data_IF_947876301630
#
_entry.id   IF_947876301630
#
_cell.length_a   1.000
_cell.length_b   1.000
_cell.length_c   1.000
_cell.angle_alpha   90.00
_cell.angle_beta   90.00
_cell.angle_gamma   90.00
#
_symmetry.space_group_name_H-M   'P 1'
#
loop_
_entity.id
_entity.type
_entity.pdbx_description
1 polymer ?
#
# COMPACT_ATOMS: atom_id res chain seq x y z
N UNK A 1 1.45 7.30 -28.66
CA UNK A 1 1.34 7.18 -27.49
C UNK A 1 0.12 6.71 -26.87
N UNK A 2 -0.13 4.97 -26.69
CA UNK A 2 -1.40 4.59 -26.24
C UNK A 2 -1.76 4.74 -24.99
N UNK A 3 -2.73 5.78 -24.42
CA UNK A 3 -2.57 6.06 -23.13
C UNK A 3 -3.81 4.44 -23.35
N UNK A 4 -2.74 3.39 -22.63
CA UNK A 4 -3.97 2.59 -21.77
C UNK A 4 -5.08 3.18 -20.44
N UNK A 5 -5.76 3.38 -21.39
CA UNK A 5 -6.88 3.64 -19.98
C UNK A 5 -6.88 2.34 -18.62
N UNK A 6 -6.08 3.19 -17.61
CA UNK A 6 -6.34 2.38 -16.52
C UNK A 6 -7.67 2.25 -16.16
N UNK A 7 -7.47 0.80 -16.08
CA UNK A 7 -8.97 0.06 -15.22
C UNK A 7 -8.86 -0.11 -14.21
N UNK A 8 -9.87 0.18 -12.86
CA UNK A 8 -9.43 -0.17 -12.09
C UNK A 8 -10.09 -1.62 -11.46
N UNK A 9 -11.19 -1.85 -12.41
CA UNK A 9 -12.23 -2.92 -12.14
C UNK A 9 -11.31 -4.24 -13.13
N UNK A 10 -10.09 -4.23 -13.45
CA UNK A 10 -9.53 -5.28 -14.95
C UNK A 10 -9.69 -6.17 -13.28
N UNK A 11 -10.41 -7.21 -13.80
CA UNK A 11 -10.22 -8.52 -12.89
C UNK A 11 -8.72 -8.96 -12.82
N UNK A 12 -8.09 -9.10 -12.12
CA UNK A 12 -6.85 -9.49 -11.90
C UNK A 12 -6.62 -11.20 -11.41
N UNK A 13 -7.31 -11.60 -12.83
CA UNK A 13 -7.42 -13.12 -12.65
C UNK A 13 -6.47 -13.87 -12.63
N UNK A 14 -6.37 -14.61 -11.71
CA UNK A 14 -5.37 -15.69 -11.80
C UNK A 14 -4.84 -16.55 -13.16
N UNK A 15 -3.65 -16.43 -13.55
CA UNK A 15 -3.24 -17.70 -14.94
C UNK A 15 -3.19 -18.45 -14.89
N UNK A 16 -2.28 -18.95 -13.99
CA UNK A 16 -1.59 -19.90 -13.08
C UNK A 16 -2.10 -20.44 -11.90
N UNK A 17 -1.66 -21.76 -11.69
CA UNK A 17 -1.93 -22.24 -10.14
C UNK A 17 -1.07 -21.83 -9.50
N UNK A 18 0.22 -21.48 -9.70
CA UNK A 18 1.17 -20.92 -9.19
C UNK A 18 0.85 -19.29 -8.54
N UNK A 19 -0.30 -18.67 -9.55
CA UNK A 19 -0.84 -17.01 -8.79
C UNK A 19 -1.81 -17.75 -7.89
N UNK A 20 -1.80 -17.75 -6.82
CA UNK A 20 -2.83 -18.30 -6.06
C UNK A 20 -3.19 -17.33 -4.88
N UNK A 21 -2.49 -16.59 -4.95
CA UNK A 21 -2.90 -14.85 -3.94
C UNK A 21 -3.81 -14.60 -4.59
N UNK A 22 -3.96 -14.39 -5.80
CA UNK A 22 -4.66 -13.68 -6.62
C UNK A 22 -6.19 -14.37 -7.10
N UNK A 23 -6.37 -15.66 -6.63
CA UNK A 23 -7.56 -15.78 -5.83
C UNK A 23 -8.00 -15.74 -4.59
N UNK A 24 -7.27 -15.29 -3.58
CA UNK A 24 -7.44 -15.05 -2.46
C UNK A 24 -8.23 -14.18 -2.32
N UNK A 25 -9.16 -14.17 -0.86
CA UNK A 25 -10.16 -12.91 -0.75
C UNK A 25 -9.29 -11.57 -0.48
N UNK A 26 -9.31 -10.54 -0.93
CA UNK A 26 -8.75 -9.65 -0.37
C UNK A 26 -8.60 -9.26 1.34
N UNK A 27 -9.46 -9.38 1.66
CA UNK A 27 -9.85 -9.57 3.71
C UNK A 27 -8.85 -10.87 4.12
N UNK A 28 -8.99 -11.85 3.67
CA UNK A 28 -7.94 -12.92 4.52
C UNK A 28 -6.39 -12.52 3.41
N UNK A 29 -6.31 -11.92 3.44
CA UNK A 29 -4.69 -11.38 2.61
C UNK A 29 -4.39 -10.47 3.97
N UNK A 30 -5.32 -9.07 4.52
CA UNK A 30 -5.45 -8.38 5.18
C UNK A 30 -5.33 -8.76 6.83
N UNK A 31 -6.13 -10.02 6.96
CA UNK A 31 -6.88 -10.25 8.46
C UNK A 31 -5.36 -11.28 8.49
N UNK A 32 -4.82 -12.35 7.85
CA UNK A 32 -3.86 -13.09 7.95
C UNK A 32 -2.51 -12.22 8.11
N UNK A 33 -1.92 -10.90 7.71
CA UNK A 33 -0.78 -9.96 8.08
C UNK A 33 -0.57 -9.27 9.37
N UNK A 34 -2.28 -8.87 8.97
CA UNK A 34 -2.47 -7.52 10.05
C UNK A 34 -2.13 -7.78 11.63
N UNK A 35 -2.46 -8.84 12.35
CA UNK A 35 -1.78 -9.21 13.27
C UNK A 35 -0.14 -9.11 13.49
N UNK A 36 0.86 -10.14 12.65
CA UNK A 36 2.37 -9.70 12.69
C UNK A 36 2.69 -8.67 12.32
N UNK A 37 2.26 -7.70 11.62
CA UNK A 37 2.39 -6.39 10.89
C UNK A 37 2.38 -5.64 12.79
N UNK A 38 1.04 -5.75 13.69
CA UNK A 38 0.99 -4.86 14.47
C UNK A 38 2.44 -5.39 15.43
N UNK A 39 2.55 -6.52 15.63
CA UNK A 39 3.13 -7.21 16.65
C UNK A 39 4.81 -6.63 16.24
N UNK A 40 5.08 -6.88 15.02
CA UNK A 40 6.68 -6.36 14.95
C UNK A 40 6.64 -4.89 14.93
N UNK A 41 5.96 -3.86 15.30
CA UNK A 41 5.78 -2.52 15.99
C UNK A 41 6.87 -2.70 17.04
N UNK A 42 6.52 -3.85 17.97
CA UNK A 42 6.86 -3.54 19.15
C UNK A 42 8.42 -4.04 19.73
N UNK A 43 8.37 -5.37 18.31
CA UNK A 43 9.80 -5.94 18.72
C UNK A 43 11.08 -5.16 18.08
N UNK A 44 12.46 -5.46 18.95
CA UNK A 44 13.27 -4.17 18.85
C UNK A 44 14.38 -5.14 18.36
N UNK A 45 14.50 -6.46 18.17
CA UNK A 45 15.81 -7.58 17.69
C UNK A 45 15.87 -7.57 16.23
N UNK A 46 17.08 -7.98 15.46
CA UNK A 46 16.65 -7.76 14.31
C UNK A 46 16.28 -8.87 13.36
N UNK A 47 16.24 -10.35 14.22
CA UNK A 47 16.57 -11.46 13.61
C UNK A 47 14.92 -11.50 13.31
N UNK A 48 13.77 -11.29 14.24
CA UNK A 48 12.13 -11.51 13.74
C UNK A 48 11.80 -10.60 12.75
N UNK A 49 12.16 -9.27 12.82
CA UNK A 49 11.89 -8.99 11.40
C UNK A 49 12.47 -9.20 10.08
N UNK A 50 13.33 -9.47 10.39
CA UNK A 50 14.38 -10.41 9.02
C UNK A 50 13.84 -11.68 8.87
N UNK A 51 13.17 -12.66 9.55
CA UNK A 51 12.42 -13.62 9.57
C UNK A 51 11.19 -13.35 8.61
N UNK A 52 10.66 -12.46 9.04
CA UNK A 52 9.27 -11.97 8.67
C UNK A 52 9.11 -11.22 7.25
N UNK A 53 10.26 -10.61 6.95
CA UNK A 53 11.01 -9.86 5.77
C UNK A 53 10.60 -11.15 4.71
N UNK A 54 11.99 -12.47 5.28
CA UNK A 54 11.76 -13.60 4.40
C UNK A 54 10.78 -14.23 3.96
N UNK A 55 9.51 -14.38 4.83
CA UNK A 55 8.18 -14.94 4.60
C UNK A 55 7.91 -14.26 3.92
N UNK A 56 7.45 -12.79 3.78
CA UNK A 56 6.78 -12.14 2.95
C UNK A 56 7.38 -12.33 1.20
N UNK A 57 8.67 -12.13 1.45
CA UNK A 57 8.93 -12.16 -0.01
C UNK A 57 9.09 -13.67 -0.73
N UNK A 58 8.98 -14.67 -0.05
CA UNK A 58 9.17 -15.90 -0.05
C UNK A 58 7.46 -16.35 -0.61
N UNK A 59 6.65 -15.60 0.12
CA UNK A 59 5.26 -15.55 -0.17
C UNK A 59 4.95 -15.23 -1.58
N UNK A 60 5.56 -13.93 -1.71
CA UNK A 60 5.11 -13.11 -2.99
C UNK A 60 5.69 -13.43 -4.49
N UNK A 61 7.02 -13.47 -4.18
CA UNK A 61 8.13 -15.04 -5.22
C UNK A 61 7.28 -16.07 -5.47
N UNK A 62 6.76 -16.90 -4.45
CA UNK A 62 5.88 -18.38 -4.84
C UNK A 62 4.30 -17.67 -5.31
N UNK A 63 3.82 -16.79 -4.80
CA UNK A 63 2.35 -16.32 -5.10
C UNK A 63 2.25 -15.67 -5.64
N UNK A 64 2.53 -14.46 -6.13
CA UNK A 64 1.94 -13.59 -7.01
C UNK A 64 2.90 -13.81 -8.44
N UNK A 65 2.44 -12.93 -9.35
CA UNK A 65 3.11 -12.43 -10.68
C UNK A 65 4.56 -11.96 -10.64
N UNK A 66 5.49 -12.24 -10.98
CA UNK A 66 7.00 -11.57 -11.15
C UNK A 66 7.05 -11.31 -12.23
N UNK A 67 6.83 -9.72 -13.00
CA UNK A 67 7.08 -9.16 -13.70
C UNK A 67 8.54 -8.77 -13.25
N UNK A 68 9.13 -8.24 -14.42
CA UNK A 68 10.33 -7.36 -14.08
C UNK A 68 10.11 -6.17 -13.02
N UNK A 69 9.25 -5.52 -13.11
CA UNK A 69 9.04 -4.35 -12.60
C UNK A 69 8.50 -4.93 -10.27
N UNK A 70 7.91 -5.69 -10.74
CA UNK A 70 7.70 -6.25 -9.10
C UNK A 70 8.94 -7.23 -8.64
N UNK A 71 9.91 -7.40 -9.33
CA UNK A 71 11.01 -8.06 -9.16
C UNK A 71 12.26 -7.13 -9.11
N UNK A 72 11.98 -6.14 -9.42
CA UNK A 72 13.17 -4.87 -9.17
C UNK A 72 12.43 -4.00 -8.22
N UNK A 73 11.17 -4.16 -7.91
CA UNK A 73 10.39 -3.88 -7.00
C UNK A 73 10.65 -4.22 -5.42
N UNK A 74 10.93 -5.38 -5.60
CA UNK A 74 11.27 -6.29 -4.10
C UNK A 74 12.83 -6.26 -3.72
N UNK A 75 13.63 -6.82 -5.02
CA UNK A 75 15.12 -6.71 -4.82
C UNK A 75 16.12 -6.13 -5.05
N UNK A 76 15.50 -4.83 -5.41
CA UNK A 76 16.16 -3.68 -5.43
C UNK A 76 15.79 -2.45 -5.07
N UNK A 77 14.62 -1.66 -5.08
CA UNK A 77 14.06 -0.92 -4.35
C UNK A 77 13.66 -1.38 -2.82
N UNK A 78 13.06 -1.82 -2.35
CA UNK A 78 12.75 -2.30 -0.99
C UNK A 78 14.24 -2.38 -0.28
N UNK A 79 15.18 -3.11 -1.03
CA UNK A 79 16.70 -3.03 -0.29
C UNK A 79 17.05 -1.86 -0.39
N UNK A 80 17.25 -1.08 -1.05
CA UNK A 80 17.73 0.36 -1.26
C UNK A 80 17.10 1.39 -0.01
N UNK A 81 15.77 0.92 0.02
CA UNK A 81 15.36 1.75 0.43
C UNK A 81 15.77 1.44 1.83
N UNK A 82 15.55 0.32 2.13
CA UNK A 82 15.69 -0.37 3.63
C UNK A 82 17.32 0.46 3.86
N UNK A 83 17.90 0.15 2.82
CA UNK A 83 19.44 0.58 3.54
C UNK A 83 19.68 2.43 3.67
N UNK A 84 18.64 3.10 2.82
CA UNK A 84 18.78 4.57 2.71
C UNK A 84 18.04 4.79 4.19
N UNK A 85 16.99 4.04 4.66
CA UNK A 85 16.39 4.42 6.42
C UNK A 85 17.28 4.07 7.03
N UNK A 86 17.97 2.43 7.18
CA UNK A 86 18.83 2.47 7.97
C UNK A 86 19.81 3.21 8.04
N UNK A 87 21.04 3.68 6.99
CA UNK A 87 21.84 4.97 7.33
C UNK A 87 21.43 5.55 7.95
N UNK A 88 19.93 6.56 7.62
CA UNK A 88 19.77 7.72 8.18
C UNK A 88 19.07 7.80 9.38
N UNK A 89 18.58 6.64 10.02
CA UNK A 89 18.33 6.25 11.54
C UNK A 89 19.84 6.57 12.62
N UNK A 90 20.92 5.36 11.73
CA UNK A 90 21.64 5.19 12.50
C UNK A 90 22.51 6.71 12.45
N UNK A 91 22.40 7.77 11.58
CA UNK A 91 22.51 8.95 11.72
C UNK A 91 21.72 9.83 12.87
N UNK A 92 21.08 9.59 13.05
CA UNK A 92 20.00 10.40 14.12
C UNK A 92 19.67 9.75 15.26
N UNK A 93 20.36 8.33 15.58
CA UNK A 93 20.04 7.64 16.91
C UNK A 93 21.35 8.19 17.93
N UNK A 94 20.83 8.80 19.21
CA UNK A 94 21.62 9.65 20.20
C UNK A 94 22.39 8.85 20.68
N UNK A 95 23.68 9.73 20.54
CA UNK A 95 24.81 9.13 20.62
C UNK A 95 25.00 8.74 22.55
N UNK A 96 24.10 9.45 23.36
CA UNK A 96 24.14 9.19 24.76
C UNK A 96 23.42 7.79 24.84
N UNK A 97 22.92 6.77 24.40
CA UNK A 97 22.30 5.42 24.36
C UNK A 97 23.23 4.57 23.90
N UNK A 98 24.24 4.96 22.85
CA UNK A 98 24.80 3.74 22.65
C UNK A 98 26.76 4.02 22.54
N UNK A 99 26.87 5.12 23.57
CA UNK A 99 28.15 5.39 24.23
C UNK A 99 29.56 4.33 24.39
N UNK A 100 28.40 2.98 25.02
CA UNK A 100 29.11 2.34 25.61
C UNK A 100 29.78 1.34 24.68
N UNK A 101 29.36 1.66 23.37
CA UNK A 101 30.12 0.56 21.70
C UNK A 101 31.32 1.27 21.31
N UNK A 102 31.59 0.56 20.50
CA UNK A 102 33.22 1.12 19.39
C UNK A 102 32.44 1.90 18.72
N UNK A 103 33.57 2.75 18.38
CA UNK A 103 33.06 3.94 16.96
C UNK A 103 33.45 3.47 16.09
N UNK A 104 32.37 3.21 15.34
CA UNK A 104 32.94 3.07 13.48
C UNK A 104 33.41 4.27 12.69
N UNK A 105 32.97 5.44 13.28
CA UNK A 105 33.56 6.75 12.09
C UNK A 105 33.45 7.72 13.20
N UNK A 106 34.51 8.45 13.09
CA UNK A 106 34.94 9.59 13.97
C UNK A 106 35.15 10.72 12.85
N UNK A 107 34.15 11.84 13.20
CA UNK A 107 34.55 13.03 12.27
C UNK A 107 34.11 13.92 13.25
N UNK A 108 35.25 14.64 13.37
CA UNK A 108 35.49 15.51 14.59
C UNK A 108 34.83 15.34 15.98
N UNK A 109 33.86 15.99 16.47
CA UNK A 109 32.75 16.39 17.56
C UNK A 109 31.77 14.87 16.81
N UNK A 110 31.17 14.48 16.28
CA UNK A 110 30.59 13.41 15.78
C UNK A 110 31.06 12.07 15.80
N UNK A 111 30.75 11.06 16.44
CA UNK A 111 31.63 9.84 16.53
C UNK A 111 29.93 8.80 16.31
N UNK A 112 30.30 8.23 14.95
CA UNK A 112 29.43 6.98 14.89
C UNK A 112 29.36 5.44 15.60
N UNK A 113 28.62 5.31 16.67
CA UNK A 113 28.98 4.35 17.09
C UNK A 113 28.31 2.98 16.42
N UNK A 114 28.80 1.85 16.99
CA UNK A 114 28.33 0.54 16.42
C UNK A 114 26.91 0.39 16.80
N UNK A 115 26.77 0.55 17.62
CA UNK A 115 25.17 0.34 18.01
C UNK A 115 24.14 0.69 17.30
N UNK A 116 24.83 2.32 17.23
CA UNK A 116 23.81 2.97 16.45
C UNK A 116 23.58 2.40 14.70
N UNK A 117 24.35 1.75 14.39
CA UNK A 117 24.36 0.89 12.92
C UNK A 117 22.98 -0.19 13.16
N UNK A 118 23.48 -0.94 14.48
CA UNK A 118 22.68 -2.19 15.01
C UNK A 118 21.14 -1.74 14.47
N UNK A 119 21.27 -0.12 15.67
CA UNK A 119 19.66 0.13 15.85
C UNK A 119 19.15 0.75 14.44
N UNK A 120 19.57 1.28 14.15
CA UNK A 120 19.22 1.95 13.06
C UNK A 120 18.77 0.61 11.15
N UNK A 121 19.54 -0.13 11.14
CA UNK A 121 19.38 -1.59 10.31
C UNK A 121 18.33 -2.18 10.88
N UNK A 122 18.29 -2.22 12.19
CA UNK A 122 17.34 -2.91 13.03
C UNK A 122 15.79 -2.61 12.47
N UNK A 123 15.75 -1.09 12.82
CA UNK A 123 14.65 -0.38 12.34
C UNK A 123 14.05 -0.88 10.88
N UNK A 124 15.40 -0.04 10.06
CA UNK A 124 15.26 -0.30 8.59
C UNK A 124 14.61 -1.55 8.26
N UNK A 125 14.95 -3.22 8.68
CA UNK A 125 14.65 -3.94 8.53
C UNK A 125 13.04 -4.63 8.82
N UNK A 126 12.73 -3.93 9.85
CA UNK A 126 11.30 -3.85 10.68
C UNK A 126 10.33 -3.10 9.69
N UNK A 127 10.40 -1.89 9.43
CA UNK A 127 9.81 -1.23 8.52
C UNK A 127 9.82 -2.12 7.18
N UNK A 128 11.11 -2.51 6.43
CA UNK A 128 11.46 -3.61 5.22
C UNK A 128 9.57 -4.51 5.08
N UNK A 129 10.02 -5.07 6.24
CA UNK A 129 8.93 -6.48 6.41
C UNK A 129 7.88 -6.15 6.59
N UNK A 130 7.19 -4.87 7.29
CA UNK A 130 5.74 -4.31 7.68
C UNK A 130 5.68 -4.01 6.51
N UNK A 131 6.69 -3.29 5.10
CA UNK A 131 6.23 -2.80 3.70
C UNK A 131 5.69 -4.54 3.16
N UNK A 132 7.34 -5.01 2.85
CA UNK A 132 6.43 -6.30 2.59
C UNK A 132 5.53 -7.61 2.82
N UNK A 133 4.98 -7.64 4.07
CA UNK A 133 3.88 -7.65 4.22
C UNK A 133 2.39 -6.81 3.76
N UNK A 134 2.77 -5.77 3.83
CA UNK A 134 1.30 -5.21 3.07
C UNK A 134 1.41 -5.52 1.48
N UNK A 135 2.44 -5.66 1.05
CA UNK A 135 3.08 -6.16 -0.65
C UNK A 135 2.01 -7.41 -0.66
N UNK A 136 1.71 -7.94 -0.12
CA UNK A 136 1.60 -9.15 -0.59
C UNK A 136 -0.11 -8.82 -0.87
N UNK A 137 -0.88 -8.19 0.09
CA UNK A 137 -2.46 -7.62 -0.13
C UNK A 137 -1.96 -6.31 -1.22
N UNK A 138 -1.26 -5.55 -1.66
CA UNK A 138 -1.18 -4.67 -1.92
C UNK A 138 -0.82 -4.93 -3.70
N UNK A 139 0.00 -5.76 -4.03
CA UNK A 139 0.11 -6.45 -5.26
C UNK A 139 -1.04 -7.39 -5.96
N UNK A 140 -1.57 -8.14 -5.61
CA UNK A 140 -2.13 -9.27 -5.54
C UNK A 140 -3.91 -8.98 -5.63
N UNK A 141 -4.27 -7.58 -5.33
CA UNK A 141 -5.72 -7.31 -4.66
C UNK A 141 -5.93 -6.02 -5.40
N UNK A 142 -7.11 -5.95 -5.99
CA UNK A 142 -7.58 -4.57 -6.55
C UNK A 142 -8.33 -3.68 -5.26
N UNK A 143 -8.41 -2.48 -5.76
CA UNK A 143 -9.06 -1.65 -4.49
C UNK A 143 -10.41 -1.86 -4.79
N UNK A 144 -11.22 -2.23 -5.93
CA UNK A 144 -12.39 -2.41 -6.19
C UNK A 144 -12.73 -3.60 -5.26
N UNK A 145 -12.23 -4.38 -5.58
CA UNK A 145 -12.48 -6.24 -4.46
C UNK A 145 -12.24 -5.80 -3.26
N UNK A 146 -11.53 -5.23 -2.62
CA UNK A 146 -11.51 -4.67 -1.29
C UNK A 146 -12.25 -4.32 -0.65
N UNK A 147 -12.75 -3.09 -1.76
CA UNK A 147 -14.21 -2.59 -1.14
C UNK A 147 -15.28 -3.32 -0.80
N UNK A 148 -15.74 -4.19 -2.26
CA UNK A 148 -16.71 -5.38 -2.27
C UNK A 148 -16.58 -6.47 -1.71
N UNK A 149 -15.29 -6.70 -0.75
CA UNK A 149 -15.20 -7.72 0.58
C UNK A 149 -15.47 -6.75 1.59
N UNK A 150 -15.09 -5.62 2.26
CA UNK A 150 -15.95 -4.96 3.15
C UNK A 150 -17.08 -5.19 3.36
N UNK A 151 -17.75 -4.73 2.24
CA UNK A 151 -19.11 -4.65 1.94
C UNK A 151 -20.06 -6.52 2.46
N UNK A 152 -19.56 -6.97 1.53
CA UNK A 152 -19.80 -8.33 1.31
C UNK A 152 -19.68 -9.24 2.61
N UNK A 153 -18.76 -9.51 3.50
CA UNK A 153 -18.09 -10.20 4.83
C UNK A 153 -18.17 -9.32 5.73
N UNK A 154 -17.47 -7.97 5.97
CA UNK A 154 -17.60 -6.96 7.06
C UNK A 154 -18.66 -6.28 6.95
N UNK A 155 -19.86 -6.57 6.44
CA UNK A 155 -21.04 -5.94 6.53
C UNK A 155 -21.49 -4.26 6.71
N UNK A 156 -20.23 -3.73 5.92
CA UNK A 156 -20.20 -2.32 5.93
C UNK A 156 -21.53 -1.69 5.29
N UNK A 157 -22.16 -0.66 5.46
CA UNK A 157 -23.37 -0.20 4.94
C UNK A 157 -22.80 0.11 3.29
N UNK A 158 -23.97 -0.52 2.69
CA UNK A 158 -23.82 -0.54 1.07
C UNK A 158 -23.77 0.93 0.60
N UNK A 159 -24.09 1.86 0.98
CA UNK A 159 -24.24 3.17 0.82
C UNK A 159 -22.49 3.62 0.65
N UNK A 160 -21.97 3.26 1.89
CA UNK A 160 -20.73 3.61 2.11
C UNK A 160 -19.78 3.41 1.04
N UNK A 161 -19.80 1.55 0.85
CA UNK A 161 -19.09 0.65 0.01
C UNK A 161 -19.32 1.32 -1.39
N UNK A 162 -20.67 1.63 -2.33
CA UNK A 162 -21.57 2.36 -2.93
C UNK A 162 -19.62 3.15 -3.32
N UNK A 163 -20.16 4.14 -2.55
CA UNK A 163 -19.40 5.87 -2.76
C UNK A 163 -17.83 5.96 -2.53
N UNK A 164 -16.97 4.63 -2.40
CA UNK A 164 -16.04 4.32 -2.36
C UNK A 164 -15.24 3.60 -3.99
N UNK A 165 -16.63 2.70 -4.56
CA UNK A 165 -16.35 2.13 -5.50
C UNK A 165 -16.57 3.07 -6.79
N UNK A 166 -17.65 4.19 -6.72
CA UNK A 166 -18.41 5.57 -7.47
C UNK A 166 -16.73 6.17 -7.61
N UNK A 167 -15.81 5.82 -6.66
CA UNK A 167 -14.86 7.08 -6.23
C UNK A 167 -14.00 6.49 -7.15
N UNK A 168 -13.71 4.89 -7.27
CA UNK A 168 -12.58 4.27 -7.97
C UNK A 168 -12.61 4.70 -9.23
N UNK A 169 -14.13 4.90 -9.73
CA UNK A 169 -14.72 4.41 -11.15
C UNK A 169 -14.45 6.32 -11.68
N UNK A 170 -14.31 7.46 -10.55
CA UNK A 170 -14.59 8.63 -10.99
C UNK A 170 -12.60 8.90 -11.71
N UNK A 171 -11.62 8.62 -10.47
CA UNK A 171 -10.31 8.90 -11.22
C UNK A 171 -9.89 8.88 -12.34
N UNK A 172 -10.14 7.42 -13.34
CA UNK A 172 -9.93 8.05 -14.88
C UNK A 172 -10.84 9.39 -15.42
N UNK A 173 -11.54 9.51 -15.09
CA UNK A 173 -12.71 10.35 -15.38
C UNK A 173 -11.80 11.74 -14.91
N UNK A 174 -11.66 12.05 -14.11
CA UNK A 174 -11.01 13.13 -13.72
C UNK A 174 -9.49 13.61 -13.88
N UNK A 175 -8.83 12.24 -14.51
CA UNK A 175 -7.56 12.40 -15.27
C UNK A 175 -7.75 12.90 -16.20
N UNK A 176 -8.76 12.74 -17.27
CA UNK A 176 -9.26 13.08 -18.36
C UNK A 176 -9.84 14.64 -18.72
N UNK A 177 -10.85 14.79 -17.92
CA UNK A 177 -10.72 16.28 -17.38
C UNK A 177 -9.76 17.38 -17.22
N UNK A 178 -8.81 17.02 -16.45
CA UNK A 178 -7.59 17.52 -16.12
C UNK A 178 -6.96 17.56 -17.67
N UNK A 179 -6.41 16.24 -18.39
CA UNK A 179 -6.24 16.75 -19.60
C UNK A 179 -7.05 18.02 -20.34
N UNK A 180 -7.91 18.08 -20.43
CA UNK A 180 -8.79 18.94 -21.08
C UNK A 180 -8.76 20.11 -20.45
N UNK A 181 -8.62 20.34 -18.91
CA UNK A 181 -8.28 21.64 -18.48
C UNK A 181 -6.38 22.02 -19.24
N UNK A 182 -5.90 21.29 -18.63
CA UNK A 182 -4.32 21.75 -19.37
C UNK A 182 -4.44 22.22 -20.24
N UNK A 183 -5.38 21.10 -22.04
CA UNK A 183 -5.01 21.77 -22.79
C UNK A 183 -6.05 23.09 -23.16
N UNK A 184 -6.91 23.50 -22.90
CA UNK A 184 -7.56 24.67 -22.78
C UNK A 184 -6.51 25.60 -21.99
N UNK A 185 -5.64 25.73 -20.96
CA UNK A 185 -5.10 26.30 -20.59
C UNK A 185 -4.33 27.45 -21.69
N UNK A 186 -3.74 26.16 -22.17
CA UNK A 186 -2.09 26.20 -23.36
C UNK A 186 -2.88 26.82 -24.34
N UNK A 187 -3.85 26.93 -24.59
CA UNK A 187 -4.34 27.33 -26.00
C UNK A 187 -4.95 29.03 -25.58
N UNK A 188 -5.04 29.53 -24.29
CA UNK A 188 -5.67 30.67 -23.86
C UNK A 188 -4.12 31.48 -23.02
N UNK A 189 -2.90 30.74 -23.61
CA UNK A 189 -1.75 31.65 -23.60
C UNK A 189 -1.13 31.45 -22.10
N UNK A 190 -1.67 30.53 -21.42
CA UNK A 190 -1.62 30.64 -19.58
C UNK A 190 0.12 29.97 -19.38
N UNK A 191 0.83 30.78 -19.80
CA UNK A 191 2.57 30.98 -19.78
C UNK A 191 3.28 31.70 -18.31
N UNK A 192 2.90 30.66 -17.29
CA UNK A 192 3.39 30.72 -16.07
C UNK A 192 5.00 30.49 -15.82
N UNK A 193 5.27 30.92 -16.55
CA UNK A 193 7.14 31.17 -16.89
C UNK A 193 7.69 29.19 -16.71
N UNK A 194 9.05 29.30 -17.12
CA UNK A 194 10.35 28.07 -17.13
C UNK A 194 10.22 28.06 -15.34
N UNK A 195 10.30 27.32 -14.97
CA UNK A 195 10.33 26.48 -13.44
C UNK A 195 9.69 25.96 -12.51
N UNK A 196 10.21 25.56 -11.41
CA UNK A 196 9.42 24.59 -10.50
C UNK A 196 8.37 25.40 -9.37
N UNK A 197 8.62 26.83 -9.28
CA UNK A 197 7.27 27.29 -8.48
C UNK A 197 6.33 27.44 -9.67
N UNK A 198 6.72 28.37 -10.86
CA UNK A 198 6.08 29.02 -11.89
C UNK A 198 5.15 27.33 -11.96
N UNK A 199 5.67 25.97 -12.09
CA UNK A 199 4.46 25.05 -12.49
C UNK A 199 3.78 24.65 -11.17
N UNK A 200 3.80 24.98 -9.82
CA UNK A 200 3.12 24.80 -8.54
C UNK A 200 1.94 26.13 -9.28
N UNK A 201 2.34 27.13 -9.13
CA UNK A 201 1.61 28.27 -9.61
C UNK A 201 0.41 27.59 -10.51
N UNK A 202 0.94 27.36 -11.50
CA UNK A 202 -0.27 26.93 -12.67
C UNK A 202 -1.00 25.52 -12.20
N UNK A 203 -0.67 25.28 -11.49
CA UNK A 203 -1.43 23.98 -10.84
C UNK A 203 -2.29 24.53 -9.84
N UNK A 204 -2.07 25.24 -9.15
CA UNK A 204 -3.63 25.85 -8.69
C UNK A 204 -4.74 26.58 -9.58
N UNK A 205 -4.44 27.16 -10.78
CA UNK A 205 -5.70 27.44 -11.87
C UNK A 205 -6.03 25.83 -12.30
N UNK A 206 -5.40 24.56 -12.27
CA UNK A 206 -6.54 24.03 -12.76
C UNK A 206 -7.44 23.42 -11.38
N UNK A 207 -6.79 23.80 -10.14
CA UNK A 207 -7.78 23.01 -9.20
C UNK A 207 -9.16 23.88 -9.02
N UNK A 208 -9.54 24.96 -9.41
CA UNK A 208 -10.95 25.51 -9.17
C UNK A 208 -11.83 24.88 -10.41
N UNK A 209 -11.39 24.69 -11.84
CA UNK A 209 -11.98 24.59 -12.12
C UNK A 209 -12.56 22.60 -12.75
N UNK A 210 -11.29 21.85 -12.17
CA UNK A 210 -11.38 20.28 -11.47
C UNK A 210 -12.67 20.62 -10.96
N UNK A 211 -12.51 21.30 -9.57
CA UNK A 211 -13.87 20.72 -8.77
C UNK A 211 -14.93 21.62 -8.84
N UNK A 212 -15.10 22.36 -9.57
CA UNK A 212 -16.37 23.00 -10.08
C UNK A 212 -16.67 21.59 -11.01
N UNK A 213 -16.16 20.74 -12.20
CA UNK A 213 -16.17 20.27 -12.90
C UNK A 213 -16.89 18.62 -11.90
N UNK A 214 -15.83 18.21 -10.96
CA UNK A 214 -16.19 17.08 -9.70
C UNK A 214 -17.35 17.29 -9.28
N UNK A 215 -17.57 18.95 -8.49
CA UNK A 215 -19.24 18.78 -7.98
C UNK A 215 -20.24 18.55 -8.71
N UNK A 216 -20.49 19.66 -10.14
CA UNK A 216 -21.18 18.93 -11.23
C UNK A 216 -21.44 17.34 -11.15
N UNK A 217 -20.38 17.09 -11.36
CA UNK A 217 -20.27 15.77 -11.67
C UNK A 217 -21.00 14.52 -10.35
N UNK A 218 -20.72 14.88 -9.37
CA UNK A 218 -21.06 14.35 -8.19
C UNK A 218 -22.64 14.60 -8.09
N UNK A 219 -23.20 15.90 -8.35
CA UNK A 219 -24.61 16.41 -8.23
C UNK A 219 -25.37 15.06 -9.62
N UNK A 220 -25.01 14.96 -11.10
CA UNK A 220 -25.61 14.61 -11.26
C UNK A 220 -25.57 13.36 -11.59
N UNK A 221 -24.63 12.21 -10.45
CA UNK A 221 -24.53 10.93 -10.28
C UNK A 221 -25.43 11.03 -9.13
N UNK A 222 -25.75 11.70 -8.15
CA UNK A 222 -26.80 11.70 -7.05
C UNK A 222 -27.90 11.61 -7.32
N UNK A 223 -28.20 12.52 -8.41
CA UNK A 223 -29.24 12.54 -8.86
C UNK A 223 -30.08 11.64 -9.75
N UNK A 224 -29.04 11.03 -10.78
CA UNK A 224 -29.26 9.65 -11.13
C UNK A 224 -29.31 8.43 -10.24
N UNK A 225 -28.77 8.39 -9.21
CA UNK A 225 -28.87 7.43 -7.95
C UNK A 225 -30.28 7.73 -7.25
N UNK A 226 -30.73 8.64 -7.06
CA UNK A 226 -31.92 9.09 -6.66
C UNK A 226 -32.86 8.58 -7.73
N UNK A 227 -32.67 8.81 -8.99
CA UNK A 227 -34.11 8.23 -9.86
C UNK A 227 -33.99 7.04 -10.03
N UNK A 228 -33.14 6.07 -9.64
CA UNK A 228 -32.79 4.79 -9.52
C UNK A 228 -33.23 4.01 -7.83
N UNK A 229 -33.62 5.15 -7.22
CA UNK A 229 -34.13 4.23 -5.80
C UNK A 229 -33.10 3.71 -4.97
N UNK A 230 -32.39 4.24 -5.23
CA UNK A 230 -30.64 4.12 -4.57
C UNK A 230 -30.39 4.37 -3.38
N UNK A 231 -31.12 3.54 -2.18
CA UNK A 231 -31.31 3.82 -0.89
C UNK A 231 -32.42 3.32 -0.59
N UNK A 232 -33.26 2.80 -1.11
CA UNK A 232 -35.20 2.56 -0.56
C UNK A 232 -35.18 1.27 0.05
N UNK A 233 -34.00 0.58 -0.21
CA UNK A 233 -33.74 -0.77 1.28
C UNK A 233 -32.94 -0.91 1.84
N UNK A 234 -32.97 -1.20 3.21
CA UNK A 234 -31.60 -1.74 4.15
C UNK A 234 -30.41 -2.75 3.49
N UNK A 235 -30.84 -3.19 2.44
CA UNK A 235 -30.45 -4.45 2.05
C UNK A 235 -29.97 -4.07 0.43
N UNK A 236 -29.67 -4.57 -0.28
CA UNK A 236 -29.17 -4.39 -1.86
C UNK A 236 -28.60 -6.38 -2.14
N UNK A 237 -28.76 -6.65 -3.19
CA UNK A 237 -28.43 -7.60 -4.21
C UNK A 237 -27.36 -6.95 -4.97
N UNK A 238 -26.22 -8.11 -4.90
CA UNK A 238 -24.82 -7.40 -5.60
C UNK A 238 -24.58 -8.42 -6.86
N UNK A 239 -24.34 -7.58 -7.57
CA UNK A 239 -23.92 -8.34 -8.94
C UNK A 239 -22.39 -9.45 -8.98
N UNK A 240 -21.91 -8.80 -8.42
CA UNK A 240 -20.40 -9.19 -7.91
C UNK A 240 -19.75 -9.43 -6.84
N UNK A 241 -20.10 -10.80 -6.50
CA UNK A 241 -19.48 -11.64 -5.30
C UNK A 241 -17.76 -11.72 -4.98
N UNK A 242 -17.74 -11.27 -4.00
CA UNK A 242 -15.97 -11.71 -4.03
C UNK A 242 -16.61 -12.95 -2.68
N UNK A 243 -16.62 -14.37 -3.11
CA UNK A 243 -16.78 -15.13 -1.52
C UNK A 243 -15.78 -15.39 -1.10
N UNK A 244 -16.39 -15.74 0.45
CA UNK A 244 -15.14 -16.58 1.28
C UNK A 244 -15.19 -17.66 0.84
N UNK A 245 -14.26 -18.35 0.83
CA UNK A 245 -13.88 -19.63 0.76
C UNK A 245 -12.90 -20.60 1.63
N UNK A 246 -12.93 -21.65 1.93
CA UNK A 246 -11.90 -22.43 2.92
C UNK A 246 -10.46 -22.70 2.80
N UNK A 247 -10.09 -21.82 1.28
CA UNK A 247 -8.80 -21.84 1.30
C UNK A 247 -8.16 -20.31 1.73
N UNK A 248 -9.29 -19.27 1.87
CA UNK A 248 -9.26 -18.01 2.61
C UNK A 248 -8.98 -18.51 3.94
N UNK A 249 -9.62 -19.28 4.57
CA UNK A 249 -9.63 -19.46 6.04
C UNK A 249 -7.94 -20.29 6.05
N UNK A 250 -7.78 -21.24 5.30
CA UNK A 250 -6.46 -21.51 5.49
C UNK A 250 -5.20 -20.77 5.49
N UNK A 251 -5.46 -20.27 4.49
CA UNK A 251 -4.38 -19.08 4.12
C UNK A 251 -4.12 -18.19 5.88
N UNK A 252 -5.31 -17.91 6.10
CA UNK A 252 -5.71 -16.76 7.33
C UNK A 252 -4.69 -17.64 8.49
N UNK A 253 -5.35 -19.00 9.02
CA UNK A 253 -4.36 -19.81 9.95
C UNK A 253 -2.99 -20.38 9.46
N UNK A 254 -2.50 -20.50 8.04
CA UNK A 254 -1.29 -20.66 8.12
C UNK A 254 -0.38 -19.33 8.47
N UNK A 255 -0.93 -18.20 8.29
CA UNK A 255 0.04 -17.01 8.38
C UNK A 255 -0.17 -16.79 9.79
N UNK A 256 -1.14 -17.18 10.72
CA UNK A 256 -1.03 -16.87 12.17
C UNK A 256 -0.15 -17.79 12.76
N UNK A 257 -0.42 -19.14 12.24
CA UNK A 257 0.48 -20.09 12.74
C UNK A 257 2.04 -19.98 12.66
N UNK A 258 2.42 -19.17 11.47
CA UNK A 258 3.63 -19.16 11.25
C UNK A 258 4.21 -18.21 12.07
N UNK A 259 3.16 -16.86 11.81
CA UNK A 259 3.58 -15.91 12.86
C UNK A 259 3.73 -16.11 14.46
N UNK A 260 2.74 -17.19 14.60
CA UNK A 260 2.98 -17.00 15.55
C UNK A 260 4.23 -18.11 16.61
N UNK A 261 4.55 -19.46 15.71
CA UNK A 261 5.83 -20.01 16.01
C UNK A 261 7.17 -18.61 15.43
N UNK A 262 7.14 -17.59 14.73
CA UNK A 262 8.52 -17.04 14.70
C UNK A 262 8.55 -16.27 16.02
N UNK A 263 7.42 -15.54 15.97
CA UNK A 263 7.38 -14.97 17.47
C UNK A 263 7.86 -15.65 18.64
N UNK A 264 7.71 -16.97 18.80
CA UNK A 264 8.03 -17.62 19.88
C UNK A 264 9.61 -18.47 19.94
N UNK A 265 10.05 -18.48 18.84
CA UNK A 265 11.20 -19.05 18.23
C UNK A 265 12.15 -18.17 18.16
N UNK A 266 11.80 -16.42 18.36
CA UNK A 266 13.07 -15.52 18.90
C UNK A 266 12.55 -14.58 19.73
N UNK A 267 11.91 -14.93 20.84
CA UNK A 267 11.48 -14.76 22.61
C UNK A 267 12.80 -14.76 22.84
N UNK A 268 13.13 -13.72 24.03
CA UNK A 268 13.05 -12.58 23.86
C UNK A 268 13.14 -11.26 22.73
N UNK A 269 11.73 -10.42 22.52
CA UNK A 269 12.17 -9.79 21.85
C UNK A 269 13.07 -8.40 21.63
N UNK A 270 14.12 -8.28 22.25
CA UNK A 270 15.06 -7.51 22.70
C UNK A 270 16.19 -7.57 22.29
N UNK A 271 17.15 -6.47 21.60
CA UNK A 271 18.29 -6.08 21.96
C UNK A 271 19.12 -6.79 22.48
N UNK A 272 20.01 -7.54 22.58
CA UNK A 272 21.30 -8.31 22.96
C UNK A 272 21.91 -7.75 24.02
#
# INVERSE_FOLDING_TARGET
>A
MSTQTFDPYAAVTASSPRQFLYALNPLAKVVGVAPAMLVLIFVRDLATPAAFLALALLVIVVGARLTLRTAALLFLALPAGMAAIGLGFSLWVDASRVDDTAGVLQLGPWTLYQGALVIGFATAVRLGAIIALALIGGLTTTGPDLVRASVQQLRVPYRVGYTALAAFRFVPRFGHELAVIRAAHRVRGHHGGSGPFARIARGWGYIVPLLAGAIRHAERVALAMDSRAFGAHPTRTERHLVPFRARDTVFIVCCLAVSAAIFTVFFPWQLP
#
